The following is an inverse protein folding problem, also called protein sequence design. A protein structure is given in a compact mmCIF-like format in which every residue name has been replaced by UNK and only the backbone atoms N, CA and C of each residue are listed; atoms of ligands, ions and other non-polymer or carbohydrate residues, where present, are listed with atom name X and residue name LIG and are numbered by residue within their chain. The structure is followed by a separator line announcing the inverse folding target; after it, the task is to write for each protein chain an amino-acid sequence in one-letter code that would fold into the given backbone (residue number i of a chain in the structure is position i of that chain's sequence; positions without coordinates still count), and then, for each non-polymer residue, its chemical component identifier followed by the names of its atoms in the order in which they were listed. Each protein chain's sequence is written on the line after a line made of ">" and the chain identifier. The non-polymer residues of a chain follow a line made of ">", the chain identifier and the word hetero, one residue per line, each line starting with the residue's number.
data_IF_961344249047
#
_entry.id   IF_961344249047
#
_cell.length_a   1.000
_cell.length_b   1.000
_cell.length_c   1.000
_cell.angle_alpha   90.00
_cell.angle_beta   90.00
_cell.angle_gamma   90.00
#
_symmetry.space_group_name_H-M   'P 1'
#
loop_
_entity.id
_entity.type
_entity.pdbx_description
1 polymer ?
#
# COMPACT_ATOMS: atom_id res chain seq x y z
N UNK A 1 -2.67 9.43 -5.10
CA UNK A 1 -4.64 9.87 -6.08
C UNK A 1 -4.32 8.70 -6.88
N UNK A 2 -3.14 8.27 -7.68
CA UNK A 2 -2.69 6.85 -8.74
C UNK A 2 -3.15 5.41 -7.89
N UNK A 3 -2.92 5.67 -6.70
CA UNK A 3 -2.72 4.59 -5.67
C UNK A 3 -4.36 4.17 -5.33
N UNK A 4 -5.17 5.39 -5.14
CA UNK A 4 -6.55 5.32 -4.37
C UNK A 4 -6.90 4.53 -5.82
N UNK A 5 -6.80 5.21 -7.18
CA UNK A 5 -7.47 4.80 -8.74
C UNK A 5 -6.61 3.36 -9.27
N UNK A 6 -5.67 2.68 -8.05
CA UNK A 6 -6.00 1.18 -8.26
C UNK A 6 -4.37 1.30 -9.65
N UNK A 7 -4.09 2.15 -9.64
CA UNK A 7 -2.60 2.55 -11.21
C UNK A 7 -1.71 3.46 -10.43
N UNK A 8 -0.71 2.45 -10.59
CA UNK A 8 0.88 2.75 -9.61
C UNK A 8 1.76 3.22 -11.05
N UNK A 9 1.58 3.06 -12.25
CA UNK A 9 2.62 3.76 -13.35
C UNK A 9 3.02 4.90 -13.73
N UNK A 10 2.03 5.69 -12.98
CA UNK A 10 1.82 7.54 -12.99
C UNK A 10 1.68 7.80 -11.62
N UNK A 11 2.81 8.55 -11.28
CA UNK A 11 2.56 8.84 -9.44
C UNK A 11 1.90 10.32 -9.63
N UNK A 12 0.66 10.66 -8.95
CA UNK A 12 0.50 12.15 -8.56
C UNK A 12 -0.08 11.99 -7.01
N UNK A 13 0.13 13.32 -6.35
CA UNK A 13 -0.75 13.55 -4.76
C UNK A 13 -0.75 14.66 -4.63
N UNK A 14 -1.38 15.62 -4.22
CA UNK A 14 -1.12 17.28 -3.59
C UNK A 14 -1.10 16.96 -1.80
N UNK A 15 -0.98 18.19 -1.74
CA UNK A 15 -0.29 18.62 -0.12
C UNK A 15 -1.20 20.15 -0.25
N UNK A 16 -2.14 20.39 0.65
CA UNK A 16 -2.69 21.48 1.20
C UNK A 16 -2.13 21.92 2.36
N UNK A 17 -1.50 23.24 2.17
CA UNK A 17 -0.84 24.00 3.50
C UNK A 17 -1.53 25.28 4.05
N UNK A 18 -2.89 25.56 4.85
CA UNK A 18 -3.72 26.46 4.94
C UNK A 18 -2.91 27.45 5.88
N UNK A 19 -3.22 28.76 5.35
CA UNK A 19 -2.40 29.80 6.10
C UNK A 19 -2.44 29.94 7.20
N UNK A 20 -3.42 29.26 8.13
CA UNK A 20 -3.00 29.00 9.70
C UNK A 20 -2.42 28.20 10.32
N UNK A 21 -1.84 27.31 9.82
CA UNK A 21 -0.78 26.32 9.88
C UNK A 21 0.68 26.87 10.22
N UNK A 22 0.74 26.50 11.40
CA UNK A 22 2.13 26.82 11.98
C UNK A 22 2.78 25.78 12.79
N UNK A 23 3.88 26.00 13.02
CA UNK A 23 5.27 25.53 13.64
C UNK A 23 5.39 26.25 14.87
N UNK A 24 6.18 25.73 15.87
CA UNK A 24 6.82 26.38 16.96
C UNK A 24 8.16 26.38 16.87
N UNK A 25 9.19 27.52 16.90
CA UNK A 25 10.73 27.23 17.07
C UNK A 25 11.16 26.94 18.48
N UNK A 26 12.32 26.85 18.69
CA UNK A 26 12.63 25.92 20.33
C UNK A 26 12.11 26.96 21.56
N UNK A 27 12.62 28.25 20.85
CA UNK A 27 11.88 29.60 22.19
C UNK A 27 10.59 29.99 22.10
N UNK A 28 9.30 28.70 21.38
CA UNK A 28 8.20 28.59 21.67
C UNK A 28 7.54 29.62 20.44
N UNK A 29 8.27 30.62 19.82
CA UNK A 29 8.00 31.36 18.70
C UNK A 29 7.00 30.79 17.67
N UNK A 30 5.88 31.67 17.08
CA UNK A 30 4.89 30.83 16.11
C UNK A 30 5.59 31.09 14.77
N UNK A 31 5.69 30.07 14.27
CA UNK A 31 6.62 30.37 12.78
C UNK A 31 5.45 29.93 11.51
N UNK A 32 5.17 31.08 10.63
CA UNK A 32 4.00 30.50 9.71
C UNK A 32 4.92 29.34 9.01
N UNK A 33 3.93 27.94 8.53
CA UNK A 33 4.62 26.93 7.66
C UNK A 33 4.53 26.92 6.06
N UNK A 34 3.41 28.37 5.55
CA UNK A 34 2.59 27.84 4.26
C UNK A 34 4.28 28.52 3.33
N UNK A 35 4.90 29.67 3.96
CA UNK A 35 6.13 30.00 3.15
C UNK A 35 7.54 29.23 3.19
N UNK A 36 7.51 28.34 4.38
CA UNK A 36 8.45 27.86 4.04
C UNK A 36 8.14 26.61 2.76
N UNK A 37 7.04 26.07 3.50
CA UNK A 37 6.75 24.98 1.90
C UNK A 37 6.95 25.49 0.65
N UNK A 38 6.03 26.60 0.51
CA UNK A 38 5.95 27.24 -0.42
C UNK A 38 7.53 27.21 -1.38
N UNK A 39 8.21 28.19 -0.31
CA UNK A 39 9.57 28.26 -1.20
C UNK A 39 10.41 26.81 -1.48
N UNK A 40 10.72 25.65 -0.13
CA UNK A 40 10.55 24.39 -0.29
C UNK A 40 10.28 23.38 -1.39
N UNK A 41 9.06 23.47 -2.01
CA UNK A 41 8.09 23.19 -3.15
C UNK A 41 8.87 23.53 -4.43
N UNK A 42 8.71 25.01 -4.61
CA UNK A 42 9.15 25.91 -5.95
C UNK A 42 10.50 25.61 -6.11
N UNK A 43 11.92 25.40 -4.94
CA UNK A 43 13.13 25.18 -5.07
C UNK A 43 13.35 23.48 -5.14
N UNK A 44 12.66 22.61 -4.76
CA UNK A 44 12.89 21.29 -5.30
C UNK A 44 12.32 20.77 -6.21
N UNK A 45 11.01 21.29 -5.82
CA UNK A 45 10.21 19.90 -6.75
C UNK A 45 9.21 21.15 -7.99
N UNK A 46 8.99 21.64 -9.05
CA UNK A 46 8.25 22.48 -9.80
C UNK A 46 6.44 21.33 -9.83
N UNK A 47 6.43 20.37 -9.57
CA UNK A 47 5.54 20.07 -9.66
C UNK A 47 5.26 18.95 -10.72
N UNK A 48 4.42 17.74 -10.59
CA UNK A 48 3.65 17.18 -11.71
C UNK A 48 3.55 17.37 -13.22
N UNK A 49 4.02 16.73 -14.07
CA UNK A 49 3.25 16.95 -15.37
C UNK A 49 2.13 17.32 -15.66
N UNK A 50 1.78 18.10 -16.04
CA UNK A 50 0.63 18.44 -16.77
C UNK A 50 -0.92 17.69 -17.28
N UNK A 51 -0.38 16.66 -17.65
CA UNK A 51 -0.94 15.47 -18.33
C UNK A 51 -1.37 14.39 -17.31
N UNK A 52 0.05 14.31 -16.20
CA UNK A 52 -0.71 13.75 -15.11
C UNK A 52 -1.76 14.28 -13.96
N UNK A 53 -1.53 15.72 -14.09
CA UNK A 53 -2.51 16.39 -13.05
C UNK A 53 -3.66 15.99 -13.71
N UNK A 54 -4.26 15.91 -15.11
CA UNK A 54 -5.02 15.90 -15.88
C UNK A 54 -5.97 14.69 -15.85
N UNK A 55 -4.71 13.58 -15.61
CA UNK A 55 -5.61 12.23 -15.34
C UNK A 55 -6.01 12.09 -14.16
N UNK A 56 -4.99 12.79 -13.32
CA UNK A 56 -5.78 12.93 -12.03
C UNK A 56 -6.89 13.45 -11.33
N UNK A 57 -6.75 14.74 -12.12
CA UNK A 57 -8.75 15.19 -11.84
C UNK A 57 -9.38 14.44 -12.48
N UNK A 58 -9.57 13.76 -13.46
CA UNK A 58 -10.06 12.70 -14.42
C UNK A 58 -11.10 11.88 -13.04
N UNK A 59 -10.39 11.07 -12.39
CA UNK A 59 -10.32 10.40 -11.20
C UNK A 59 -11.58 11.08 -10.96
N UNK A 60 -11.40 12.11 -10.09
CA UNK A 60 -12.98 12.90 -9.77
C UNK A 60 -14.46 13.00 -10.61
N UNK A 61 -14.13 12.86 -11.55
CA UNK A 61 -15.49 12.41 -12.39
C UNK A 61 -16.52 11.67 -12.09
N UNK A 62 -17.63 11.56 -12.24
CA UNK A 62 -18.62 10.67 -11.72
C UNK A 62 -18.19 9.11 -12.94
N UNK A 63 -17.69 9.23 -13.73
CA UNK A 63 -17.18 7.74 -14.43
C UNK A 63 -15.96 7.67 -14.05
N UNK A 64 -15.01 8.49 -13.65
CA UNK A 64 -13.68 7.78 -13.10
C UNK A 64 -13.78 7.37 -11.57
N UNK A 65 -14.76 7.70 -11.38
CA UNK A 65 -15.08 7.18 -9.49
C UNK A 65 -15.51 6.36 -10.00
N UNK A 66 -16.77 5.56 -10.88
CA UNK A 66 -17.06 4.49 -11.21
C UNK A 66 -15.91 3.50 -11.30
N UNK A 67 -15.00 3.41 -12.56
CA UNK A 67 -13.79 2.91 -12.59
C UNK A 67 -12.91 2.68 -11.59
N UNK A 68 -12.89 3.35 -10.88
CA UNK A 68 -11.66 3.35 -9.60
C UNK A 68 -12.68 2.50 -8.42
N UNK A 69 -13.62 2.75 -8.38
CA UNK A 69 -14.76 1.76 -7.78
C UNK A 69 -14.65 0.23 -8.25
N UNK A 70 -14.59 -0.16 -9.29
CA UNK A 70 -14.35 -0.94 -9.64
C UNK A 70 -13.04 -1.78 -9.50
N UNK A 71 -12.14 -1.01 -9.84
CA UNK A 71 -10.70 -1.37 -9.68
C UNK A 71 -10.74 -2.00 -8.09
N UNK A 72 -10.72 -0.98 -7.42
CA UNK A 72 -10.27 -1.44 -5.85
C UNK A 72 -11.28 -2.52 -5.60
N UNK A 73 -12.76 -2.64 -5.89
CA UNK A 73 -13.18 -4.21 -5.47
C UNK A 73 -12.52 -5.44 -6.01
N UNK A 74 -12.32 -5.22 -7.25
CA UNK A 74 -11.57 -6.03 -7.55
C UNK A 74 -10.21 -6.62 -6.94
N UNK A 75 -9.59 -5.66 -6.03
CA UNK A 75 -8.17 -5.94 -5.15
C UNK A 75 -8.71 -6.25 -3.94
N UNK A 76 -9.39 -5.34 -3.66
CA UNK A 76 -10.15 -6.14 -2.34
C UNK A 76 -10.54 -7.21 -2.40
N UNK A 77 -11.57 -7.80 -3.56
CA UNK A 77 -11.86 -9.42 -3.23
C UNK A 77 -10.51 -10.05 -3.27
N UNK A 78 -9.55 -9.85 -3.95
CA UNK A 78 -8.40 -10.78 -3.88
C UNK A 78 -7.83 -10.30 -2.39
N UNK A 79 -7.63 -9.65 -1.84
CA UNK A 79 -7.09 -9.28 -0.66
C UNK A 79 -8.01 -10.35 0.39
N UNK A 80 -9.41 -10.21 0.01
CA UNK A 80 -10.46 -11.00 0.96
C UNK A 80 -9.96 -12.73 0.68
N UNK A 81 -9.58 -12.72 -0.46
CA UNK A 81 -9.13 -14.65 -0.26
C UNK A 81 -7.96 -14.61 -0.03
N UNK A 82 -7.14 -13.74 0.03
CA UNK A 82 -5.66 -14.27 0.77
C UNK A 82 -5.68 -13.87 2.07
N UNK A 83 -6.67 -13.70 2.82
CA UNK A 83 -6.69 -13.38 4.23
C UNK A 83 -7.29 -14.44 4.66
N UNK A 84 -8.65 -15.16 3.69
CA UNK A 84 -9.34 -16.07 4.25
C UNK A 84 -8.59 -17.09 4.29
N UNK A 85 -8.15 -17.76 3.51
CA UNK A 85 -7.03 -18.32 2.82
C UNK A 85 -6.02 -18.92 4.06
N UNK A 86 -5.04 -17.58 4.77
CA UNK A 86 -4.49 -17.85 5.67
C UNK A 86 -4.88 -17.71 6.88
N UNK A 87 -6.11 -17.36 7.32
CA UNK A 87 -7.07 -17.47 8.53
C UNK A 87 -7.18 -19.02 8.63
N UNK A 88 -7.94 -19.43 7.92
CA UNK A 88 -8.26 -20.78 7.48
C UNK A 88 -7.15 -21.83 8.28
N UNK A 89 -6.01 -21.34 7.51
CA UNK A 89 -4.83 -22.16 8.20
C UNK A 89 -4.08 -22.09 9.29
N UNK A 90 -5.14 -20.98 10.55
CA UNK A 90 -4.43 -20.53 11.61
C UNK A 90 -3.55 -19.35 12.21
N UNK A 91 -3.32 -18.64 10.91
CA UNK A 91 -2.46 -17.40 10.69
C UNK A 91 -3.31 -16.03 11.47
N UNK A 92 -2.76 -15.47 12.13
CA UNK A 92 -3.24 -14.07 12.42
C UNK A 92 -2.90 -12.86 11.39
N UNK A 93 -3.97 -12.69 10.65
CA UNK A 93 -4.17 -11.84 9.78
C UNK A 93 -4.64 -10.36 9.71
N UNK A 94 -3.92 -9.23 9.39
CA UNK A 94 -4.49 -8.02 9.49
C UNK A 94 -3.99 -7.22 8.15
N UNK A 95 -4.93 -5.88 8.14
CA UNK A 95 -5.14 -5.40 6.69
C UNK A 95 -5.56 -6.22 6.05
N UNK A 96 -6.24 -5.46 4.57
CA UNK A 96 -6.60 -5.92 3.49
C UNK A 96 -8.12 -5.97 3.15
N UNK A 97 -8.60 -4.93 3.95
CA UNK A 97 -10.29 -4.39 4.11
C UNK A 97 -10.05 -2.78 3.31
N UNK A 98 -9.41 -2.27 3.93
CA UNK A 98 -9.33 -0.52 3.13
C UNK A 98 -7.71 -0.27 2.03
N UNK A 99 -7.00 -1.45 2.42
CA UNK A 99 -6.30 -1.40 0.82
C UNK A 99 -5.99 -3.00 0.52
N UNK A 100 -5.53 -3.33 -0.36
CA UNK A 100 -4.85 -4.43 -1.16
C UNK A 100 -3.86 -5.08 -0.55
N UNK A 101 -3.26 -5.24 0.63
CA UNK A 101 -2.35 -5.84 1.54
C UNK A 101 -2.67 -5.96 2.47
N UNK A 102 -2.70 -7.45 2.90
CA UNK A 102 -2.50 -8.07 3.95
C UNK A 102 -1.07 -8.54 4.33
N UNK A 103 -0.97 -8.07 5.52
CA UNK A 103 -0.28 -8.54 6.78
C UNK A 103 -0.43 -9.76 7.78
N UNK A 104 0.60 -10.67 7.34
CA UNK A 104 0.37 -11.60 8.52
C UNK A 104 1.52 -12.19 9.22
N UNK A 105 1.54 -12.50 10.84
CA UNK A 105 1.95 -12.79 11.53
C UNK A 105 2.54 -14.02 11.48
N UNK A 106 3.76 -14.02 11.24
CA UNK A 106 4.44 -15.38 11.14
C UNK A 106 5.41 -16.55 12.39
N UNK A 107 4.53 -15.33 13.70
CA UNK A 107 5.64 -15.67 14.86
C UNK A 107 6.96 -16.35 14.47
N UNK A 108 7.85 -15.83 14.14
CA UNK A 108 9.54 -15.95 14.11
C UNK A 108 10.08 -14.48 13.15
N UNK A 109 11.04 -15.32 12.72
CA UNK A 109 11.76 -13.97 11.64
C UNK A 109 10.79 -14.05 10.08
N UNK A 110 11.30 -13.14 9.82
CA UNK A 110 10.06 -12.34 9.19
C UNK A 110 11.01 -12.74 7.22
N UNK A 111 12.03 -12.72 7.13
CA UNK A 111 12.97 -13.01 6.13
C UNK A 111 13.42 -14.63 6.14
N UNK A 112 12.95 -15.47 7.36
CA UNK A 112 12.99 -17.05 7.34
C UNK A 112 12.37 -17.32 6.57
N UNK A 113 11.15 -16.99 7.28
CA UNK A 113 9.47 -17.42 6.52
C UNK A 113 9.01 -16.53 4.66
N UNK A 114 9.99 -15.82 4.54
CA UNK A 114 10.16 -15.19 3.28
C UNK A 114 10.36 -16.24 2.37
N UNK A 115 11.99 -16.43 2.95
CA UNK A 115 13.08 -17.43 2.52
C UNK A 115 12.41 -18.69 1.80
N UNK A 116 11.40 -19.66 2.76
CA UNK A 116 10.74 -20.42 2.93
C UNK A 116 9.30 -20.43 2.10
N UNK A 117 8.58 -19.43 1.82
CA UNK A 117 7.99 -18.99 0.87
C UNK A 117 8.00 -19.02 -1.34
N UNK A 118 9.34 -18.44 -0.61
CA UNK A 118 10.07 -17.95 -2.26
C UNK A 118 10.31 -20.03 -2.21
N UNK A 119 10.99 -20.45 -1.78
CA UNK A 119 11.92 -21.68 -2.35
C UNK A 119 10.57 -22.81 -2.40
N UNK A 120 9.47 -23.05 -1.32
CA UNK A 120 8.72 -24.09 -1.15
C UNK A 120 7.49 -23.71 -2.00
N UNK A 121 6.94 -22.36 -2.23
CA UNK A 121 5.86 -21.91 -2.61
C UNK A 121 6.18 -21.24 -4.71
N UNK A 122 6.97 -20.75 -4.63
CA UNK A 122 7.88 -19.80 -5.51
C UNK A 122 6.67 -18.14 -5.46
N UNK A 123 6.29 -18.29 -4.32
CA UNK A 123 5.76 -16.89 -4.01
C UNK A 123 6.59 -15.92 -3.36
N UNK A 124 6.75 -14.59 -4.07
CA UNK A 124 6.98 -13.67 -3.38
C UNK A 124 6.55 -13.06 -2.42
N UNK A 125 6.67 -12.37 -1.35
CA UNK A 125 6.09 -11.61 -0.48
C UNK A 125 7.27 -10.05 -0.26
N UNK A 126 6.93 -9.46 0.96
CA UNK A 126 7.59 -8.61 1.48
C UNK A 126 7.79 -8.75 2.85
N UNK A 127 9.46 -9.06 3.90
CA UNK A 127 9.66 -9.27 5.12
C UNK A 127 9.12 -7.65 5.48
N UNK A 128 8.38 -8.04 6.45
CA UNK A 128 7.96 -6.78 7.60
C UNK A 128 9.20 -6.26 8.08
N UNK A 129 10.47 -7.20 8.14
CA UNK A 129 11.43 -6.00 9.26
C UNK A 129 12.09 -5.08 8.34
N UNK A 130 12.00 -5.17 6.49
CA UNK A 130 12.01 -4.02 6.09
C UNK A 130 11.10 -3.10 6.27
N UNK A 131 10.19 -3.17 6.93
CA UNK A 131 9.34 -1.95 6.85
C UNK A 131 9.80 -1.39 8.48
N UNK A 132 10.86 -1.54 9.01
CA UNK A 132 11.57 -1.50 10.44
C UNK A 132 11.27 -2.59 11.48
N UNK A 133 11.35 -2.12 12.69
CA UNK A 133 11.52 -3.21 13.81
C UNK A 133 10.23 -3.52 14.36
N UNK A 134 8.92 -2.50 14.03
CA UNK A 134 7.74 -3.18 14.32
C UNK A 134 6.93 -4.22 13.74
N UNK A 135 7.77 -4.24 12.40
CA UNK A 135 7.33 -5.37 11.37
C UNK A 135 7.87 -6.63 11.02
N UNK A 136 9.14 -6.58 12.78
CA UNK A 136 10.00 -7.59 12.82
C UNK A 136 8.48 -8.84 12.85
N UNK A 137 8.55 -10.53 12.45
CA UNK A 137 7.57 -10.94 13.05
C UNK A 137 6.47 -11.62 11.79
N UNK A 138 6.50 -10.37 10.96
CA UNK A 138 5.00 -10.33 9.49
C UNK A 138 5.86 -10.30 8.67
N UNK A 139 5.16 -10.82 7.60
CA UNK A 139 5.00 -10.59 6.25
C UNK A 139 3.76 -9.76 5.62
N UNK A 140 4.38 -8.96 4.36
CA UNK A 140 3.26 -7.96 3.96
C UNK A 140 2.76 -8.72 2.67
N UNK A 141 1.94 -9.15 2.20
CA UNK A 141 1.20 -9.60 0.89
C UNK A 141 0.77 -8.87 0.18
N UNK A 142 0.90 -8.62 -1.48
CA UNK A 142 0.40 -7.83 -2.10
C UNK A 142 -0.55 -7.98 -3.30
N UNK A 143 -2.50 -7.67 -2.84
CA UNK A 143 -3.23 -8.44 -3.60
C UNK A 143 -3.20 -7.83 -5.12
N UNK A 144 -2.49 -6.91 -5.34
CA UNK A 144 -2.60 -6.12 -6.86
C UNK A 144 -1.93 -7.21 -7.69
N UNK A 145 -2.94 -7.90 -8.11
CA UNK A 145 -2.21 -8.71 -9.50
C UNK A 145 -3.75 -9.39 -9.83
N UNK A 146 -3.92 -10.39 -11.05
CA UNK A 146 -4.94 -10.47 -11.77
C UNK A 146 -5.35 -12.25 -10.66
N UNK A 147 -6.82 -12.35 -10.62
CA UNK A 147 -7.66 -13.57 -9.67
C UNK A 147 -6.71 -14.57 -9.93
N UNK A 148 -6.34 -14.81 -11.08
CA UNK A 148 -5.90 -16.25 -11.37
C UNK A 148 -4.75 -16.76 -10.56
N UNK A 149 -3.72 -15.21 -10.85
CA UNK A 149 -2.35 -15.47 -10.26
C UNK A 149 -2.59 -15.36 -8.66
N UNK A 150 -3.33 -14.66 -8.03
CA UNK A 150 -3.85 -14.73 -6.61
C UNK A 150 -4.43 -16.40 -6.09
N UNK A 151 -5.24 -16.91 -7.00
CA UNK A 151 -5.73 -18.15 -6.43
C UNK A 151 -4.78 -19.08 -6.95
N UNK A 152 -3.76 -18.97 -7.76
CA UNK A 152 -2.57 -19.77 -7.63
C UNK A 152 -1.70 -19.64 -6.77
N UNK A 153 -1.52 -18.24 -6.19
CA UNK A 153 -0.46 -18.22 -5.24
C UNK A 153 -1.40 -18.85 -4.08
N UNK A 154 -2.23 -18.68 -3.82
CA UNK A 154 -3.28 -19.13 -2.52
C UNK A 154 -2.79 -20.48 -2.69
N UNK A 155 -2.96 -21.35 -3.47
CA UNK A 155 -3.25 -22.66 -3.69
C UNK A 155 -1.71 -23.61 -3.31
N UNK A 156 -0.55 -22.77 -3.58
CA UNK A 156 0.91 -22.60 -3.10
C UNK A 156 1.00 -22.60 -1.64
N UNK A 157 0.83 -21.93 -1.51
CA UNK A 157 0.86 -21.44 0.11
C UNK A 157 0.08 -22.07 0.71
N UNK A 158 -1.18 -22.36 0.41
CA UNK A 158 -1.45 -23.78 1.19
C UNK A 158 -1.25 -25.50 1.13
N UNK A 159 -0.09 -25.48 -0.06
CA UNK A 159 0.53 -27.26 0.08
C UNK A 159 1.65 -26.92 0.81
N UNK A 160 2.65 -25.65 0.89
CA UNK A 160 3.69 -25.32 1.68
C UNK A 160 3.56 -25.12 2.99
N UNK A 161 2.38 -24.13 3.35
CA UNK A 161 1.92 -24.61 4.74
C UNK A 161 0.94 -25.50 5.81
N UNK A 162 1.47 -26.68 4.61
CA UNK A 162 0.42 -27.67 4.75
C UNK A 162 0.82 -28.49 6.42
N UNK A 163 2.53 -28.41 6.80
CA UNK A 163 3.46 -29.46 7.65
C UNK A 163 2.96 -28.21 9.19
#
# INVERSE_FOLDING_TARGET
>A
MFWTAGFTGVRCGYTVVPEEVAAYAADGSRVPLKPMWMRRQTTKFNGASYITQRGAEAVYSPEGQAETKATIDFYLENARLVREALAARGYTVAGGVDSPYVWVDVKGDSWEFFDRLLKEANVVTTPGAGFGKAGEGYIRISAFNSRENVQEAIRRLESALAG
#
